data_IF_908138394891
#
_entry.id   IF_908138394891
#
_cell.length_a   1.000
_cell.length_b   1.000
_cell.length_c   1.000
_cell.angle_alpha   90.00
_cell.angle_beta   90.00
_cell.angle_gamma   90.00
#
_symmetry.space_group_name_H-M   'P 1'
#
loop_
_entity.id
_entity.type
_entity.pdbx_description
1 polymer ?
#
# COMPACT_ATOMS: atom_id res chain seq x y z
N UNK A 1 46.83 -49.29 -39.81
CA UNK A 1 46.88 -47.60 -39.43
C UNK A 1 45.38 -46.85 -40.10
N UNK A 2 44.32 -47.32 -39.51
CA UNK A 2 43.03 -46.16 -40.51
C UNK A 2 42.66 -45.24 -39.65
N UNK A 3 43.39 -43.95 -40.05
CA UNK A 3 42.68 -42.71 -39.56
C UNK A 3 41.07 -42.61 -39.90
N UNK A 4 40.46 -42.75 -39.20
CA UNK A 4 39.02 -42.20 -39.63
C UNK A 4 39.17 -40.71 -39.62
N UNK A 5 38.89 -40.28 -40.52
CA UNK A 5 38.86 -38.94 -40.66
C UNK A 5 37.93 -38.16 -40.54
N UNK A 6 37.96 -37.08 -39.58
CA UNK A 6 36.94 -36.69 -38.86
C UNK A 6 36.50 -35.86 -39.69
N UNK A 7 35.27 -35.78 -40.55
CA UNK A 7 34.60 -34.61 -41.61
C UNK A 7 34.11 -33.63 -40.50
N UNK A 8 34.22 -31.96 -40.78
CA UNK A 8 33.68 -31.20 -39.94
C UNK A 8 32.70 -30.64 -40.84
N UNK A 9 31.52 -30.92 -39.40
CA UNK A 9 30.06 -31.00 -39.72
C UNK A 9 29.66 -29.46 -40.78
N UNK A 10 29.00 -29.20 -41.72
CA UNK A 10 29.01 -28.18 -42.09
C UNK A 10 28.22 -27.64 -41.73
N UNK A 11 28.17 -26.02 -40.98
CA UNK A 11 27.38 -25.07 -40.55
C UNK A 11 25.72 -24.70 -40.92
N UNK A 12 25.42 -25.84 -41.21
CA UNK A 12 23.74 -25.19 -41.72
C UNK A 12 23.58 -23.95 -41.79
N UNK A 13 23.42 -22.81 -42.99
CA UNK A 13 22.72 -21.73 -43.06
C UNK A 13 21.11 -21.31 -42.03
N UNK A 14 20.54 -22.63 -42.47
CA UNK A 14 19.31 -22.25 -41.73
C UNK A 14 19.07 -22.48 -39.84
N UNK A 15 20.10 -23.33 -39.29
CA UNK A 15 21.12 -23.41 -38.48
C UNK A 15 21.20 -21.81 -37.75
N UNK A 16 21.69 -20.99 -38.09
CA UNK A 16 22.24 -19.99 -37.69
C UNK A 16 21.44 -18.94 -37.63
N UNK A 17 20.89 -19.03 -38.32
CA UNK A 17 19.38 -18.20 -38.36
C UNK A 17 18.32 -18.90 -37.51
N UNK A 18 17.80 -19.94 -37.00
CA UNK A 18 17.26 -20.14 -36.30
C UNK A 18 18.09 -19.58 -34.65
N UNK A 19 19.08 -19.80 -34.70
CA UNK A 19 20.12 -19.53 -33.62
C UNK A 19 20.10 -18.00 -33.27
N UNK A 20 20.60 -17.17 -34.56
CA UNK A 20 20.15 -15.73 -34.34
C UNK A 20 18.84 -15.74 -33.96
N UNK A 21 17.23 -15.60 -34.14
CA UNK A 21 16.46 -15.85 -34.34
C UNK A 21 15.73 -15.70 -32.66
N UNK A 22 16.25 -16.93 -32.35
CA UNK A 22 16.09 -17.74 -30.97
C UNK A 22 16.95 -16.76 -29.64
N UNK A 23 18.26 -15.79 -29.74
CA UNK A 23 19.02 -15.13 -29.61
C UNK A 23 18.53 -13.60 -29.07
N UNK A 24 17.81 -13.74 -30.24
CA UNK A 24 16.80 -12.25 -30.09
C UNK A 24 15.75 -12.39 -29.55
N UNK A 25 14.67 -13.38 -29.16
CA UNK A 25 13.91 -13.78 -28.47
C UNK A 25 14.22 -13.75 -27.17
N UNK A 26 15.43 -14.34 -26.74
CA UNK A 26 15.64 -14.93 -25.28
C UNK A 26 15.88 -12.59 -24.98
N UNK A 27 17.13 -12.33 -25.86
CA UNK A 27 17.16 -10.90 -25.29
C UNK A 27 16.07 -10.00 -25.17
N UNK A 28 14.79 -10.23 -25.91
CA UNK A 28 13.83 -9.46 -25.62
C UNK A 28 12.49 -10.00 -24.73
N UNK A 29 12.62 -11.42 -23.86
CA UNK A 29 12.10 -11.62 -22.75
C UNK A 29 13.12 -11.16 -21.71
N UNK A 30 14.40 -11.30 -21.63
CA UNK A 30 15.29 -10.82 -20.85
C UNK A 30 14.94 -9.41 -20.46
N UNK A 31 14.98 -8.94 -21.17
CA UNK A 31 14.87 -6.85 -21.38
C UNK A 31 13.36 -7.13 -20.41
N UNK A 32 12.25 -7.58 -20.83
CA UNK A 32 10.67 -7.56 -20.47
C UNK A 32 10.84 -7.70 -19.27
N UNK A 33 11.75 -8.76 -18.57
CA UNK A 33 11.74 -9.44 -17.64
C UNK A 33 12.40 -8.28 -16.05
N UNK A 34 13.22 -7.83 -16.62
CA UNK A 34 14.25 -6.18 -15.66
C UNK A 34 13.41 -5.15 -15.71
N UNK A 35 12.37 -4.78 -16.76
CA UNK A 35 11.25 -3.40 -16.58
C UNK A 35 10.46 -3.71 -15.03
N UNK A 36 9.95 -4.82 -14.87
CA UNK A 36 9.00 -5.31 -14.03
C UNK A 36 9.49 -5.05 -12.52
N UNK A 37 10.34 -4.97 -12.19
CA UNK A 37 10.78 -4.87 -11.09
C UNK A 37 10.70 -2.93 -10.64
N UNK A 38 11.10 -2.14 -11.51
CA UNK A 38 11.04 -1.25 -11.36
C UNK A 38 9.77 -0.01 -11.13
N UNK A 39 8.30 -0.75 -11.25
CA UNK A 39 7.39 -0.22 -11.15
C UNK A 39 6.53 -0.54 -9.38
N UNK A 40 7.30 -1.25 -8.68
CA UNK A 40 6.76 -1.76 -7.02
C UNK A 40 7.54 -0.98 -6.25
N UNK A 41 7.21 0.70 -6.23
CA UNK A 41 7.36 1.49 -5.03
C UNK A 41 6.15 2.22 -4.32
N UNK A 42 5.73 1.64 -3.24
CA UNK A 42 4.29 2.09 -2.47
C UNK A 42 4.67 3.34 -2.54
N UNK A 43 3.74 4.52 -2.90
CA UNK A 43 4.17 6.02 -2.22
C UNK A 43 4.30 5.40 -0.55
N UNK A 44 5.44 5.78 -0.06
CA UNK A 44 5.70 6.18 1.27
C UNK A 44 5.09 7.50 1.71
N UNK A 45 3.89 7.50 1.65
CA UNK A 45 3.36 8.75 2.92
C UNK A 45 4.16 8.61 4.45
N UNK A 46 4.74 9.36 4.49
CA UNK A 46 5.87 9.86 5.14
C UNK A 46 5.03 9.66 6.60
N UNK A 47 5.49 9.46 7.54
CA UNK A 47 4.67 9.89 8.82
C UNK A 47 4.36 11.38 9.08
N UNK A 48 5.24 12.37 7.71
CA UNK A 48 4.91 13.43 8.53
C UNK A 48 4.48 14.39 7.34
N UNK A 49 3.99 13.90 6.24
CA UNK A 49 3.25 13.73 5.03
C UNK A 49 1.45 14.73 5.96
N UNK A 50 2.01 15.88 5.69
CA UNK A 50 0.66 16.73 5.79
C UNK A 50 -0.80 16.49 4.90
N UNK A 51 -1.58 16.07 5.59
CA UNK A 51 -2.79 16.02 5.00
C UNK A 51 -4.23 17.11 5.23
N UNK A 52 -5.04 17.86 4.04
CA UNK A 52 -5.74 18.55 3.91
C UNK A 52 -6.94 18.37 5.33
N UNK A 53 -7.32 19.37 6.21
CA UNK A 53 -8.44 19.36 7.16
C UNK A 53 -9.80 18.74 6.48
N UNK A 54 -9.86 19.14 5.17
CA UNK A 54 -11.38 18.24 5.10
C UNK A 54 -11.32 17.23 4.60
N UNK A 55 -9.84 16.37 3.86
CA UNK A 55 -9.69 15.15 4.15
C UNK A 55 -9.44 13.99 5.65
N UNK A 56 -9.06 15.07 6.48
CA UNK A 56 -9.51 14.24 7.84
C UNK A 56 -10.36 14.26 8.64
N UNK A 57 -11.32 15.50 8.72
CA UNK A 57 -12.79 15.59 8.78
C UNK A 57 -13.41 14.58 8.21
N UNK A 58 -13.69 14.65 6.99
CA UNK A 58 -14.49 13.36 6.48
C UNK A 58 -14.02 12.07 6.82
N UNK A 59 -12.94 11.62 7.10
CA UNK A 59 -12.39 10.48 7.51
C UNK A 59 -12.85 9.90 8.98
N UNK A 60 -12.64 10.65 10.04
CA UNK A 60 -13.05 11.37 11.42
C UNK A 60 -14.88 10.69 11.45
N UNK A 61 -15.74 11.66 10.51
CA UNK A 61 -16.89 11.36 10.17
C UNK A 61 -17.28 9.99 9.91
N UNK A 62 -16.00 9.38 8.86
CA UNK A 62 -16.55 7.80 8.61
C UNK A 62 -16.08 6.88 9.71
N UNK A 63 -14.92 7.06 10.75
CA UNK A 63 -14.96 6.49 11.43
C UNK A 63 -16.07 6.33 12.53
N UNK A 64 -16.65 7.79 12.71
CA UNK A 64 -17.89 7.45 13.98
C UNK A 64 -19.46 6.97 13.23
N UNK A 65 -19.20 7.01 12.21
CA UNK A 65 -20.51 6.35 11.84
C UNK A 65 -20.19 4.57 11.41
N UNK A 66 -19.03 4.46 11.79
CA UNK A 66 -18.61 3.08 11.30
C UNK A 66 -18.71 2.26 13.06
N UNK A 67 -18.11 3.12 13.95
CA UNK A 67 -18.52 2.33 15.19
C UNK A 67 -20.01 2.23 15.79
N UNK A 68 -20.62 3.66 15.56
CA UNK A 68 -21.80 3.56 16.09
C UNK A 68 -22.57 2.68 15.24
N UNK A 69 -22.24 2.17 14.41
CA UNK A 69 -23.34 1.40 12.97
C UNK A 69 -22.74 0.11 13.71
N UNK A 70 -21.23 -0.18 13.81
CA UNK A 70 -21.08 -1.68 14.26
C UNK A 70 -20.51 -2.30 15.29
N UNK A 71 -19.70 -1.07 16.21
CA UNK A 71 -19.07 -1.37 17.41
C UNK A 71 -20.26 -2.48 18.67
N UNK A 72 -20.20 -3.44 18.22
CA UNK A 72 -20.87 -3.56 19.85
C UNK A 72 -20.44 -3.28 21.74
N UNK A 73 -21.46 -3.17 21.96
CA UNK A 73 -21.34 -2.19 23.07
C UNK A 73 -20.61 -1.25 23.70
N UNK A 74 -20.38 0.00 22.61
CA UNK A 74 -20.17 1.28 21.84
C UNK A 74 -20.32 2.39 23.64
N UNK A 75 -21.34 1.94 23.93
CA UNK A 75 -21.87 2.55 25.15
C UNK A 75 -21.57 2.43 26.45
N UNK A 76 -21.01 0.97 26.63
CA UNK A 76 -20.95 0.42 27.55
C UNK A 76 -20.63 1.61 29.13
N UNK A 77 -19.43 1.66 28.24
CA UNK A 77 -18.52 2.46 29.61
C UNK A 77 -18.52 4.07 29.38
N UNK A 78 -18.99 4.16 28.75
CA UNK A 78 -19.06 6.13 28.06
C UNK A 78 -20.53 6.32 27.67
N UNK A 79 -21.32 7.42 28.11
CA UNK A 79 -22.51 7.81 27.78
C UNK A 79 -21.98 8.07 26.21
N UNK A 80 -23.54 7.74 25.27
CA UNK A 80 -23.54 8.49 24.41
C UNK A 80 -23.36 10.19 24.22
N UNK A 81 -23.43 11.05 24.60
CA UNK A 81 -23.49 12.19 25.08
C UNK A 81 -21.99 12.36 25.63
N UNK A 82 -21.19 11.69 25.92
CA UNK A 82 -19.76 12.44 26.90
C UNK A 82 -18.82 11.88 25.25
N UNK A 83 -19.21 10.47 25.00
CA UNK A 83 -18.70 10.21 23.52
C UNK A 83 -18.78 11.37 22.09
N UNK A 84 -20.08 11.80 22.03
CA UNK A 84 -20.19 12.86 21.22
C UNK A 84 -19.50 14.42 21.56
N UNK A 85 -19.89 14.46 22.76
CA UNK A 85 -18.89 15.69 23.42
C UNK A 85 -17.17 15.31 23.13
N UNK A 86 -16.60 14.25 23.18
CA UNK A 86 -15.38 14.07 23.22
C UNK A 86 -14.73 14.67 21.50
N UNK A 87 -16.02 13.20 20.38
CA UNK A 87 -15.98 13.83 18.90
C UNK A 87 -15.58 14.81 18.69
N UNK A 88 -16.73 15.76 19.36
CA UNK A 88 -17.13 17.52 18.86
C UNK A 88 -15.70 18.01 19.14
N UNK A 89 -14.92 17.97 20.03
CA UNK A 89 -13.77 18.10 20.48
C UNK A 89 -12.62 18.13 19.41
N UNK A 90 -12.53 16.55 19.30
CA UNK A 90 -11.56 15.98 18.28
C UNK A 90 -11.60 16.73 16.84
N UNK A 91 -13.48 16.98 16.29
CA UNK A 91 -13.28 17.45 15.09
C UNK A 91 -13.07 18.90 14.49
N UNK A 92 -13.23 19.54 16.47
CA UNK A 92 -13.26 20.83 16.25
C UNK A 92 -11.27 21.61 16.40
N UNK A 93 -10.50 20.58 16.72
CA UNK A 93 -8.93 20.64 16.63
C UNK A 93 -8.55 20.51 15.09
N UNK A 94 -9.25 20.04 14.49
CA UNK A 94 -8.82 19.80 13.25
C UNK A 94 -8.53 21.32 12.30
N UNK A 95 -8.00 22.16 12.82
CA UNK A 95 -8.10 23.25 11.98
C UNK A 95 -7.54 23.88 10.64
N UNK A 96 -6.50 22.99 10.37
CA UNK A 96 -5.62 22.60 9.40
C UNK A 96 -5.05 21.80 8.82
N UNK A 97 -4.47 21.96 7.89
CA UNK A 97 -3.20 20.53 7.81
C UNK A 97 -2.52 19.67 8.66
N UNK A 98 -2.65 18.79 8.78
CA UNK A 98 -1.67 17.67 10.14
C UNK A 98 -0.98 16.58 9.48
N UNK A 99 -0.02 16.16 10.20
CA UNK A 99 0.97 14.93 9.62
C UNK A 99 -0.29 13.82 10.28
N UNK A 100 0.16 12.65 9.27
CA UNK A 100 -0.30 11.58 9.76
C UNK A 100 -0.24 11.24 11.29
N UNK A 101 0.55 11.35 11.73
CA UNK A 101 1.22 10.92 13.59
C UNK A 101 0.19 11.58 13.96
N UNK A 102 -0.31 12.79 13.75
CA UNK A 102 -0.92 14.11 14.51
C UNK A 102 -1.95 13.59 15.20
N UNK A 103 -2.41 13.28 13.05
CA UNK A 103 -4.38 12.62 13.29
C UNK A 103 -4.22 11.87 13.89
N UNK A 104 -3.26 10.28 13.91
CA UNK A 104 -3.80 9.34 14.36
C UNK A 104 -3.33 9.18 16.12
N UNK A 105 -3.00 10.05 16.38
CA UNK A 105 -2.63 10.56 17.98
C UNK A 105 -3.92 11.13 18.75
N UNK A 106 -4.30 12.00 17.29
CA UNK A 106 -6.34 12.62 17.79
C UNK A 106 -7.16 11.62 17.37
N UNK A 107 -7.47 10.75 16.99
CA UNK A 107 -8.29 9.65 16.94
C UNK A 107 -8.23 8.32 17.80
N UNK A 108 -6.79 8.28 18.53
CA UNK A 108 -6.20 7.54 19.38
C UNK A 108 -6.67 8.22 21.00
N UNK A 109 -7.10 9.37 21.02
CA UNK A 109 -7.66 10.29 22.29
C UNK A 109 -8.89 9.89 22.17
N UNK A 110 -9.26 10.51 20.86
CA UNK A 110 -11.62 10.12 21.19
C UNK A 110 -11.30 8.49 20.92
N UNK A 111 -10.50 7.59 20.33
CA UNK A 111 -11.06 6.16 20.42
C UNK A 111 -11.29 5.61 21.85
N UNK A 112 -9.91 6.26 22.58
CA UNK A 112 -10.12 5.53 24.06
C UNK A 112 -11.17 5.96 25.07
N UNK A 113 -11.80 6.84 24.63
CA UNK A 113 -13.26 7.35 25.09
C UNK A 113 -13.80 6.48 25.28
N UNK A 114 -14.08 5.09 24.69
CA UNK A 114 -14.90 4.17 24.06
C UNK A 114 -14.36 3.18 26.06
N UNK A 115 -13.73 3.71 26.13
CA UNK A 115 -12.94 2.60 27.04
C UNK A 115 -13.06 0.94 26.61
N UNK A 116 -13.01 0.57 25.53
CA UNK A 116 -12.99 -0.82 24.75
C UNK A 116 -11.89 -1.52 24.53
N UNK A 117 -10.76 -2.12 25.38
CA UNK A 117 -9.60 -2.78 25.09
C UNK A 117 -9.29 -3.42 23.45
N UNK A 118 -10.45 -3.46 22.62
CA UNK A 118 -10.27 -4.37 21.65
C UNK A 118 -10.62 -3.15 20.33
N UNK A 119 -10.27 -1.64 20.53
CA UNK A 119 -10.90 -0.75 19.61
C UNK A 119 -9.23 0.05 19.81
N UNK A 120 -8.57 0.16 18.54
CA UNK A 120 -7.11 1.08 18.70
C UNK A 120 -7.18 1.74 17.31
#
# INVERSE_FOLDING_TARGET
>A
MIKKKMIPKAKNPFQAVFKAMQMGAILLITSSILVSCAVFTPAKTSPETKLAPQLLKEDLSLLKRILEANHPSLYWYSSKQSLDTAYQRAFGAIKDSMSLVAYKNLLAQWVAQIQCGHTR
#
